data_IF_230014084111
#
_entry.id   IF_230014084111
#
_cell.length_a   1.000
_cell.length_b   1.000
_cell.length_c   1.000
_cell.angle_alpha   90.00
_cell.angle_beta   90.00
_cell.angle_gamma   90.00
#
_symmetry.space_group_name_H-M   'P 1'
#
loop_
_entity.id
_entity.type
_entity.pdbx_description
1 polymer ?
#
# COMPACT_ATOMS: atom_id res chain seq x y z
N UNK A 1 -17.61 -24.09 9.00
CA UNK A 1 -17.59 -23.96 9.89
C UNK A 1 -17.00 -22.37 9.93
N UNK A 2 -17.62 -21.10 9.35
CA UNK A 2 -17.04 -19.73 9.11
C UNK A 2 -15.88 -19.60 9.97
N UNK A 3 -14.77 -19.19 10.33
CA UNK A 3 -14.32 -18.20 11.50
C UNK A 3 -14.79 -17.29 10.51
N UNK A 4 -15.07 -16.53 11.30
CA UNK A 4 -15.17 -14.98 11.56
C UNK A 4 -14.09 -14.43 12.48
N UNK A 5 -12.99 -13.99 11.09
CA UNK A 5 -12.17 -12.87 11.87
C UNK A 5 -12.59 -12.06 12.46
N UNK A 6 -12.46 -12.26 13.59
CA UNK A 6 -12.34 -10.58 14.16
C UNK A 6 -11.90 -9.30 13.51
N UNK A 7 -12.66 -8.58 13.55
CA UNK A 7 -12.52 -7.00 12.59
C UNK A 7 -11.19 -6.84 13.29
N UNK A 8 -9.90 -6.20 12.42
CA UNK A 8 -8.29 -6.23 13.22
C UNK A 8 -8.87 -4.79 14.17
N UNK A 9 -8.24 -5.17 15.28
CA UNK A 9 -8.14 -3.70 16.14
C UNK A 9 -6.99 -2.86 16.00
N UNK A 10 -6.85 -1.98 14.67
CA UNK A 10 -6.22 -1.16 14.30
C UNK A 10 -6.13 -0.15 15.34
N UNK A 11 -4.89 0.06 16.56
CA UNK A 11 -4.37 0.73 17.38
C UNK A 11 -3.50 1.62 17.06
N UNK A 12 -3.28 2.64 16.57
CA UNK A 12 -2.25 3.96 16.43
C UNK A 12 -1.19 3.65 17.87
N UNK A 13 0.60 3.20 17.66
CA UNK A 13 1.27 3.01 18.59
C UNK A 13 1.74 4.65 18.88
N UNK A 14 1.30 5.68 18.40
CA UNK A 14 1.77 6.79 18.72
C UNK A 14 1.29 7.86 18.30
N UNK A 15 1.18 9.50 19.08
CA UNK A 15 0.31 9.98 19.18
C UNK A 15 0.03 11.19 18.11
N UNK A 16 -1.22 11.09 17.43
CA UNK A 16 -1.17 12.02 15.66
C UNK A 16 -0.68 13.08 16.10
N UNK A 17 -0.24 13.82 16.82
CA UNK A 17 0.53 15.24 16.47
C UNK A 17 2.53 15.06 16.20
N UNK A 18 2.47 13.63 16.17
CA UNK A 18 3.54 13.47 15.82
C UNK A 18 3.90 13.02 14.15
N UNK A 19 2.82 12.88 13.34
CA UNK A 19 2.43 12.46 12.12
C UNK A 19 4.01 12.62 11.38
N UNK A 20 3.64 14.79 11.24
CA UNK A 20 4.56 15.52 10.52
C UNK A 20 5.70 14.88 10.92
N UNK A 21 6.34 15.60 12.03
CA UNK A 21 7.89 15.19 12.28
C UNK A 21 8.54 13.77 11.71
N UNK A 22 7.35 12.96 12.40
CA UNK A 22 7.99 11.36 11.85
C UNK A 22 8.29 10.92 10.28
N UNK A 23 7.34 12.22 9.88
CA UNK A 23 7.05 12.00 8.08
C UNK A 23 8.31 12.73 7.58
N UNK A 24 8.57 13.49 8.21
CA UNK A 24 9.95 14.45 7.69
C UNK A 24 10.86 13.84 8.19
N UNK A 25 11.28 12.80 8.79
CA UNK A 25 12.52 11.75 8.92
C UNK A 25 12.30 10.72 7.85
N UNK A 26 11.41 10.18 6.85
CA UNK A 26 11.18 9.41 6.38
C UNK A 26 12.44 9.61 4.99
N UNK A 27 13.41 8.77 4.90
CA UNK A 27 14.45 9.29 4.02
C UNK A 27 14.59 7.96 2.51
N UNK A 28 13.05 7.29 2.34
CA UNK A 28 13.44 6.25 1.35
C UNK A 28 12.63 6.98 0.09
N UNK A 29 13.24 7.12 -0.76
CA UNK A 29 13.35 7.71 -2.18
C UNK A 29 11.95 7.86 -2.65
N UNK A 30 11.26 8.70 -2.73
CA UNK A 30 10.10 8.02 -3.32
C UNK A 30 9.27 9.64 -4.87
N UNK A 31 10.33 9.92 -5.39
CA UNK A 31 10.28 10.81 -6.54
C UNK A 31 9.94 9.88 -7.87
N UNK A 32 10.76 9.22 -8.03
CA UNK A 32 9.96 8.56 -9.25
C UNK A 32 8.63 7.84 -9.06
N UNK A 33 8.78 7.42 -7.94
CA UNK A 33 6.95 6.55 -7.62
C UNK A 33 5.91 7.97 -7.84
N UNK A 34 6.09 8.83 -7.31
CA UNK A 34 5.42 9.96 -6.93
C UNK A 34 5.09 10.83 -8.42
N UNK A 35 6.53 10.74 -9.18
CA UNK A 35 6.10 11.23 -10.61
C UNK A 35 5.25 10.12 -11.76
N UNK A 36 5.44 9.06 -10.90
CA UNK A 36 4.17 7.58 -11.79
C UNK A 36 3.07 7.75 -11.82
N UNK A 37 2.65 8.04 -10.34
CA UNK A 37 1.44 8.73 -10.06
C UNK A 37 0.57 9.61 -10.45
N UNK A 38 1.56 11.10 -10.72
CA UNK A 38 1.05 12.03 -11.34
C UNK A 38 0.44 12.16 -12.97
N UNK A 39 1.15 10.78 -13.62
CA UNK A 39 0.50 10.57 -14.97
C UNK A 39 -0.34 9.58 -15.20
N UNK A 40 0.01 8.59 -14.47
CA UNK A 40 -0.94 7.33 -13.97
C UNK A 40 -2.66 8.20 -13.26
N UNK A 41 -2.62 8.91 -12.65
CA UNK A 41 -3.82 9.34 -12.00
C UNK A 41 -4.84 9.78 -13.56
N UNK A 42 -4.61 11.05 -14.18
CA UNK A 42 -5.55 11.11 -15.04
C UNK A 42 -5.11 10.13 -16.04
N UNK A 43 -4.59 9.09 -16.45
CA UNK A 43 -4.55 7.54 -17.76
C UNK A 43 -5.73 7.11 -17.35
N UNK A 44 -5.75 6.75 -16.20
CA UNK A 44 -6.62 5.51 -15.23
C UNK A 44 -5.60 3.94 -16.12
N UNK A 45 -4.68 3.69 -15.96
CA UNK A 45 -4.03 2.93 -16.23
C UNK A 45 -2.49 2.74 -16.35
N UNK A 46 -1.59 1.71 -15.59
CA UNK A 46 0.06 1.64 -16.45
C UNK A 46 0.13 1.05 -17.29
N UNK A 47 1.24 2.14 -17.55
CA UNK A 47 2.02 1.53 -19.14
C UNK A 47 2.80 0.26 -17.89
N UNK A 48 3.34 -0.96 -18.95
CA UNK A 48 4.36 -1.94 -18.18
C UNK A 48 5.34 -1.27 -17.47
N UNK A 49 6.12 -0.57 -18.19
CA UNK A 49 7.32 0.28 -17.64
C UNK A 49 7.24 0.88 -16.26
N UNK A 50 5.84 1.52 -16.25
CA UNK A 50 5.75 2.45 -14.81
C UNK A 50 4.82 1.79 -13.96
N UNK A 51 4.17 0.29 -14.36
CA UNK A 51 4.29 -1.07 -13.67
C UNK A 51 5.49 -1.75 -13.10
N UNK A 52 6.35 -1.80 -13.27
CA UNK A 52 7.68 -2.45 -12.87
C UNK A 52 8.55 -1.72 -12.13
N UNK A 53 8.32 -0.26 -12.67
CA UNK A 53 9.50 0.20 -11.67
C UNK A 53 8.69 0.41 -10.28
N UNK A 54 7.29 0.90 -10.28
CA UNK A 54 6.63 0.51 -8.83
C UNK A 54 6.85 -0.99 -7.95
N UNK A 55 6.74 -1.53 -8.99
CA UNK A 55 7.24 -3.18 -8.55
C UNK A 55 8.59 -3.48 -7.95
N UNK A 56 9.41 -2.72 -8.71
CA UNK A 56 10.74 -2.76 -8.30
C UNK A 56 10.93 -1.55 -7.17
N UNK A 57 10.42 -0.67 -7.00
CA UNK A 57 10.22 0.55 -5.72
C UNK A 57 9.92 -0.54 -4.48
N UNK A 58 9.05 -1.16 -4.68
CA UNK A 58 8.28 -1.83 -3.34
C UNK A 58 8.95 -3.11 -2.83
N UNK A 59 9.72 -3.83 -3.96
CA UNK A 59 10.45 -5.09 -3.74
C UNK A 59 11.26 -5.36 -5.14
N UNK A 60 12.70 -5.68 -5.72
CA UNK A 60 13.35 -5.92 -6.17
C UNK A 60 13.03 -7.69 -6.30
N UNK A 61 12.81 -8.23 -4.92
CA UNK A 61 12.39 -9.28 -5.27
C UNK A 61 11.77 -10.25 -5.83
N UNK A 62 10.40 -9.55 -6.02
CA UNK A 62 9.38 -10.16 -6.78
C UNK A 62 9.53 -9.79 -8.57
N UNK A 63 10.35 -9.14 -8.87
CA UNK A 63 10.98 -8.00 -10.09
C UNK A 63 10.76 -9.04 -11.39
N UNK A 64 11.32 -10.53 -10.99
CA UNK A 64 11.70 -11.10 -11.98
C UNK A 64 10.20 -11.18 -12.42
N UNK A 65 9.11 -12.21 -11.79
CA UNK A 65 7.86 -12.29 -12.10
C UNK A 65 7.11 -11.14 -12.43
N UNK A 66 7.48 -9.72 -11.78
CA UNK A 66 6.37 -8.85 -12.88
C UNK A 66 6.99 -8.47 -14.17
N UNK A 67 8.11 -9.07 -14.41
CA UNK A 67 8.68 -8.89 -15.87
C UNK A 67 7.88 -9.89 -17.08
N UNK A 68 7.26 -10.70 -16.46
CA UNK A 68 6.50 -11.96 -17.04
C UNK A 68 5.12 -11.48 -17.44
N UNK A 69 4.68 -10.40 -17.12
CA UNK A 69 3.22 -10.05 -17.64
C UNK A 69 3.33 -9.02 -18.81
N UNK A 70 2.59 -9.23 -19.78
CA UNK A 70 2.87 -8.41 -21.72
C UNK A 70 2.41 -7.45 -20.93
N UNK A 71 2.48 -6.07 -21.84
CA UNK A 71 1.87 -4.96 -21.50
C UNK A 71 0.15 -4.66 -21.81
N UNK A 72 -0.12 -5.18 -22.47
CA UNK A 72 -1.71 -5.77 -22.33
C UNK A 72 -2.30 -6.03 -21.33
N UNK A 73 -1.87 -7.31 -21.17
CA UNK A 73 -2.70 -7.92 -19.44
C UNK A 73 -2.75 -6.61 -18.40
N UNK A 74 -1.29 -6.15 -17.98
CA UNK A 74 -0.89 -4.85 -17.06
C UNK A 74 -1.80 -3.56 -17.68
N UNK A 75 -2.26 -3.45 -18.67
CA UNK A 75 -2.94 -1.60 -18.89
C UNK A 75 -4.31 -2.72 -18.77
N UNK A 76 -4.86 -3.53 -19.35
CA UNK A 76 -5.83 -4.11 -19.14
C UNK A 76 -6.40 -4.23 -17.33
N UNK A 77 -5.59 -4.75 -16.49
CA UNK A 77 -5.99 -5.59 -15.48
C UNK A 77 -6.11 -3.74 -14.64
N UNK A 78 -4.43 -3.35 -14.79
CA UNK A 78 -4.48 -1.91 -14.31
C UNK A 78 -5.67 -0.80 -14.73
N UNK A 79 -6.06 -0.83 -15.55
CA UNK A 79 -7.59 -0.09 -16.12
C UNK A 79 -9.03 -0.45 -14.82
N UNK A 80 -9.02 -1.54 -14.55
CA UNK A 80 -10.32 -2.10 -13.95
C UNK A 80 -10.19 -1.72 -12.73
N UNK A 81 -8.75 -1.84 -12.16
CA UNK A 81 -8.64 -1.19 -10.42
C UNK A 81 -8.87 0.04 -10.42
N UNK A 82 -8.17 0.98 -11.72
CA UNK A 82 -7.83 2.26 -11.70
C UNK A 82 -9.56 2.83 -11.62
N UNK A 83 -10.47 2.37 -12.52
CA UNK A 83 -12.09 2.80 -12.84
C UNK A 83 -13.08 2.28 -12.19
N UNK A 84 -12.91 0.64 -11.46
CA UNK A 84 -14.16 0.13 -11.08
C UNK A 84 -14.61 1.08 -9.70
N UNK A 85 -16.09 0.65 -9.80
CA UNK A 85 -16.54 1.23 -8.35
C UNK A 85 -16.62 0.54 -7.32
N UNK A 86 -15.97 -0.82 -7.39
CA UNK A 86 -15.93 -2.11 -6.56
C UNK A 86 -14.84 -2.14 -5.53
N UNK A 87 -14.71 -1.39 -4.39
CA UNK A 87 -13.61 -1.63 -3.66
C UNK A 87 -12.60 -3.30 -3.67
N UNK A 88 -13.83 -4.32 -2.99
CA UNK A 88 -12.86 -5.46 -3.21
C UNK A 88 -12.86 -6.05 -4.90
N UNK A 89 -13.22 -5.79 -5.95
CA UNK A 89 -12.39 -5.89 -7.29
C UNK A 89 -11.65 -4.83 -7.10
N UNK A 90 -11.48 -4.03 -7.25
CA UNK A 90 -10.02 -2.86 -7.61
C UNK A 90 -8.55 -3.33 -6.71
N UNK A 91 -8.91 -3.94 -5.98
CA UNK A 91 -7.47 -4.64 -5.27
C UNK A 91 -7.08 -6.18 -5.95
N UNK A 92 -8.31 -7.14 -5.42
CA UNK A 92 -8.25 -8.17 -6.25
C UNK A 92 -7.32 -8.27 -7.25
N UNK A 93 -8.74 -7.75 -8.67
CA UNK A 93 -7.66 -7.62 -10.07
C UNK A 93 -6.51 -7.51 -9.88
N UNK A 94 -5.66 -6.89 -9.31
CA UNK A 94 -4.10 -6.58 -9.71
C UNK A 94 -3.71 -7.55 -9.02
N UNK A 95 -4.05 -8.77 -8.10
CA UNK A 95 -3.34 -9.97 -8.09
C UNK A 95 -3.09 -11.34 -8.69
N UNK A 96 -4.28 -10.96 -9.92
CA UNK A 96 -3.58 -11.34 -11.24
C UNK A 96 -2.35 -11.27 -12.09
N UNK A 97 -1.60 -10.29 -11.87
CA UNK A 97 -0.64 -9.68 -12.31
C UNK A 97 0.85 -10.86 -11.50
N UNK A 98 1.74 -11.52 -12.24
CA UNK A 98 2.64 -12.34 -11.66
C UNK A 98 3.59 -11.48 -10.51
N UNK A 99 4.26 -11.82 -9.49
CA UNK A 99 4.57 -11.12 -8.84
C UNK A 99 3.88 -10.27 -7.75
N UNK A 100 2.58 -9.76 -8.44
CA UNK A 100 1.79 -9.28 -7.17
C UNK A 100 1.20 -9.23 -6.09
N UNK A 101 1.18 -8.94 -5.19
CA UNK A 101 0.72 -9.98 -3.87
C UNK A 101 0.05 -8.12 -3.16
N UNK A 102 -1.05 -8.70 -2.56
CA UNK A 102 -1.79 -7.06 -1.67
C UNK A 102 -0.97 -5.96 -1.03
N UNK A 103 0.72 -6.52 -1.02
CA UNK A 103 1.42 -4.83 -0.66
C UNK A 103 1.86 -4.43 -1.76
N UNK A 104 2.34 -5.19 -2.82
CA UNK A 104 2.10 -4.31 -4.35
C UNK A 104 1.11 -3.91 -4.55
N UNK A 105 0.16 -4.52 -4.85
CA UNK A 105 -1.21 -4.04 -5.56
C UNK A 105 -1.64 -2.61 -4.65
N UNK A 106 -1.34 -2.59 -2.98
CA UNK A 106 -1.64 -1.36 -2.75
C UNK A 106 -0.83 -0.20 -2.93
N UNK A 107 0.68 -0.19 -3.14
CA UNK A 107 1.11 0.36 -4.12
C UNK A 107 0.58 0.99 -4.89
N UNK A 108 0.40 0.30 -6.26
CA UNK A 108 -0.43 0.53 -7.60
C UNK A 108 -1.31 1.64 -7.06
N UNK A 109 -2.58 1.05 -6.55
CA UNK A 109 -3.36 1.72 -5.95
C UNK A 109 -2.98 3.37 -5.17
N UNK A 110 -2.17 3.10 -4.25
CA UNK A 110 -1.70 4.24 -3.30
C UNK A 110 -1.15 5.63 -4.65
N UNK A 111 -0.53 5.45 -5.42
CA UNK A 111 0.40 6.12 -6.40
C UNK A 111 -0.84 6.52 -7.75
N UNK A 112 -1.46 5.28 -8.15
CA UNK A 112 -2.10 5.43 -9.82
C UNK A 112 -3.40 5.91 -9.21
N UNK A 113 -4.31 5.99 -7.81
CA UNK A 113 -5.37 6.14 -7.77
C UNK A 113 -5.68 7.56 -7.35
N UNK A 114 -6.88 8.10 -7.44
CA UNK A 114 -7.31 9.23 -7.29
C UNK A 114 -8.08 9.84 -6.00
N UNK A 115 -8.56 8.48 -5.08
CA UNK A 115 -8.96 8.51 -3.56
C UNK A 115 -7.10 7.97 -3.12
N UNK A 116 -7.58 8.32 -1.53
CA UNK A 116 -6.20 7.45 -0.95
C UNK A 116 -6.49 6.61 -0.33
N UNK A 117 -4.94 6.03 -1.18
CA UNK A 117 -4.88 4.42 -0.63
C UNK A 117 -3.59 3.99 0.07
N UNK A 118 -3.95 3.53 1.67
CA UNK A 118 -2.43 3.35 2.13
C UNK A 118 -1.81 1.98 1.76
N UNK A 119 -0.43 2.20 2.04
CA UNK A 119 0.46 0.95 1.37
C UNK A 119 0.25 0.27 2.16
N UNK A 120 0.12 -1.40 2.02
CA UNK A 120 0.05 -2.49 3.11
C UNK A 120 1.54 -2.59 3.55
N UNK A 121 2.12 -2.90 4.09
CA UNK A 121 3.66 -2.67 5.03
C UNK A 121 3.57 -2.88 6.54
N UNK A 122 4.72 -4.50 6.65
CA UNK A 122 4.41 -5.15 7.98
C UNK A 122 4.57 -4.12 8.76
N UNK A 123 5.55 -2.44 8.52
CA UNK A 123 6.10 -1.91 9.38
C UNK A 123 4.75 -0.92 9.65
N UNK A 124 3.74 -0.76 8.44
CA UNK A 124 3.10 0.55 8.71
C UNK A 124 1.74 -0.69 9.97
N UNK A 125 1.72 -1.51 9.48
CA UNK A 125 0.78 -2.60 10.02
C UNK A 125 1.22 -2.56 12.09
N UNK A 126 2.60 -2.99 12.04
CA UNK A 126 2.95 -3.04 13.48
C UNK A 126 2.97 -1.42 14.02
N UNK A 127 3.11 -0.12 13.11
CA UNK A 127 2.73 0.87 13.91
C UNK A 127 1.18 1.06 14.47
N UNK A 128 -0.03 0.35 13.72
CA UNK A 128 -0.69 0.23 14.05
C UNK A 128 -1.76 -0.80 14.67
N UNK A 129 -0.28 -1.19 15.79
CA UNK A 129 -0.71 -2.63 17.08
C UNK A 129 -0.72 -3.72 16.26
N UNK A 130 -0.35 -4.30 14.75
CA UNK A 130 -0.51 -5.37 14.51
C UNK A 130 1.23 -5.94 14.34
N UNK A 131 1.37 -6.91 15.62
CA UNK A 131 2.84 -7.14 15.77
C UNK A 131 2.77 -8.44 15.03
N UNK A 132 2.10 -9.12 14.15
CA UNK A 132 2.13 -10.51 13.56
C UNK A 132 0.86 -10.13 12.07
N UNK A 133 1.55 -9.54 11.39
CA UNK A 133 0.32 -9.92 9.92
C UNK A 133 -0.15 -11.10 9.85
N UNK A 134 -1.04 -10.77 9.21
CA UNK A 134 -2.10 -12.28 8.63
C UNK A 134 -0.95 -13.08 7.50
N UNK A 135 -0.80 -14.39 7.68
CA UNK A 135 -0.23 -15.15 6.65
C UNK A 135 -0.77 -14.76 4.95
N UNK A 136 -1.93 -14.47 4.87
CA UNK A 136 -2.45 -14.02 3.52
C UNK A 136 -3.53 -12.95 4.21
N UNK A 137 -3.44 -11.79 3.27
CA UNK A 137 -4.39 -10.77 3.35
C UNK A 137 -6.19 -11.07 2.44
N UNK A 138 -6.74 -10.54 2.92
CA UNK A 138 -8.14 -10.57 2.61
C UNK A 138 -9.18 -9.40 2.34
N UNK A 139 -9.93 -9.25 1.60
CA UNK A 139 -11.03 -8.03 1.38
C UNK A 139 -11.03 -7.19 2.50
N UNK A 140 -11.48 -8.33 3.89
CA UNK A 140 -12.18 -7.41 4.92
C UNK A 140 -11.00 -6.59 6.17
N UNK A 141 -9.49 -7.18 5.91
CA UNK A 141 -8.25 -7.12 6.42
C UNK A 141 -8.16 -5.56 5.86
N UNK A 142 -8.17 -5.86 4.96
CA UNK A 142 -7.93 -4.56 3.54
C UNK A 142 -8.80 -3.47 3.46
N UNK A 143 -9.73 -3.84 3.71
CA UNK A 143 -10.94 -2.63 3.68
C UNK A 143 -10.74 -1.88 4.95
N UNK A 144 -10.34 -3.05 6.42
CA UNK A 144 -10.47 -2.13 7.53
C UNK A 144 -9.23 -1.59 7.92
N UNK A 145 -8.43 -1.49 7.37
CA UNK A 145 -7.13 -1.21 7.26
C UNK A 145 -7.08 0.49 6.45
N UNK A 146 -7.80 0.07 5.34
CA UNK A 146 -7.95 1.57 4.22
C UNK A 146 -8.43 2.55 5.18
N UNK A 147 -10.17 1.59 5.66
CA UNK A 147 -10.75 2.91 6.35
C UNK A 147 -9.75 3.56 7.66
N UNK A 148 -9.27 2.47 8.90
CA UNK A 148 -8.34 3.21 9.37
C UNK A 148 -7.67 4.14 9.19
N UNK A 149 -6.59 4.06 8.43
CA UNK A 149 -5.86 4.87 7.61
C UNK A 149 -6.24 6.06 7.03
N UNK A 150 -7.04 6.47 6.28
CA UNK A 150 -8.53 7.37 5.78
C UNK A 150 -8.48 8.19 7.16
N UNK A 151 -9.02 8.02 8.31
CA UNK A 151 -10.20 8.23 9.26
C UNK A 151 -8.07 9.20 10.39
N UNK A 152 -7.39 8.02 10.24
CA UNK A 152 -6.02 8.90 11.18
C UNK A 152 -5.98 10.23 10.36
N UNK A 153 -5.79 10.00 8.80
CA UNK A 153 -5.41 11.12 7.97
C UNK A 153 -5.79 12.26 8.14
N UNK A 154 -7.22 12.37 8.24
CA UNK A 154 -8.40 13.35 8.26
C UNK A 154 -8.29 13.74 9.41
N UNK A 155 -7.92 12.77 10.56
CA UNK A 155 -8.17 13.25 12.15
C UNK A 155 -6.62 13.85 12.64
N UNK A 156 -5.60 13.90 11.72
CA UNK A 156 -4.34 14.43 11.74
C UNK A 156 -3.93 15.73 10.51
N UNK A 157 -5.23 15.61 10.26
CA UNK A 157 -5.12 16.90 8.68
C UNK A 157 -4.26 16.91 7.58
N UNK A 158 -3.89 15.42 7.26
CA UNK A 158 -2.27 14.99 6.50
C UNK A 158 -3.17 14.55 4.92
N UNK A 159 -2.13 14.24 4.17
CA UNK A 159 -2.19 13.20 3.15
C UNK A 159 -1.99 11.93 3.51
N UNK A 160 -2.90 11.20 2.79
CA UNK A 160 -2.71 9.38 2.88
C UNK A 160 -0.66 9.41 2.76
N UNK A 161 0.11 10.14 2.14
CA UNK A 161 1.22 10.29 2.08
C UNK A 161 1.93 10.10 2.78
N UNK A 162 1.66 11.30 3.51
CA UNK A 162 2.72 11.76 4.96
C UNK A 162 2.01 10.88 5.96
N UNK A 163 0.46 10.60 6.48
CA UNK A 163 0.84 9.21 7.04
C UNK A 163 1.38 8.05 7.01
N UNK A 164 1.43 7.75 5.68
CA UNK A 164 2.28 6.53 4.99
C UNK A 164 3.71 6.49 5.68
N UNK A 165 4.09 7.52 5.09
CA UNK A 165 5.78 7.91 5.79
C UNK A 165 5.83 8.22 7.34
N UNK A 166 4.72 8.56 8.09
CA UNK A 166 4.88 8.34 9.73
C UNK A 166 5.09 7.17 10.23
N UNK A 167 3.79 6.34 9.61
CA UNK A 167 3.60 5.28 10.31
C UNK A 167 5.16 3.96 9.94
N UNK A 168 5.41 4.14 8.67
CA UNK A 168 6.84 3.90 8.55
C UNK A 168 7.99 3.87 8.86
N UNK A 169 8.30 5.34 9.68
CA UNK A 169 9.66 5.73 9.78
C UNK A 169 9.07 5.54 11.25
N UNK A 170 7.96 5.78 12.23
CA UNK A 170 7.93 4.99 13.43
C UNK A 170 8.20 3.72 13.78
N UNK A 171 7.90 2.74 13.51
CA UNK A 171 8.28 1.73 13.35
C UNK A 171 10.14 1.44 12.74
N UNK A 172 10.37 1.75 12.07
CA UNK A 172 11.92 1.83 11.35
C UNK A 172 12.67 2.22 12.90
N UNK A 173 12.31 3.38 13.77
CA UNK A 173 12.89 3.67 14.81
C UNK A 173 12.47 3.11 16.23
N UNK A 174 11.40 2.26 16.06
CA UNK A 174 10.63 1.82 17.60
C UNK A 174 10.31 0.55 17.74
N UNK A 175 11.02 -0.30 16.82
CA UNK A 175 10.04 -1.99 16.35
C UNK A 175 11.67 -2.33 15.80
N UNK A 176 11.70 -3.75 17.57
CA UNK A 176 13.24 -4.25 17.63
C UNK A 176 13.16 -4.86 15.95
N UNK A 177 15.01 -4.69 15.59
CA UNK A 177 14.78 -5.78 14.76
C UNK A 177 14.73 -6.72 14.28
N UNK A 178 13.65 -7.69 14.00
CA UNK A 178 13.19 -8.92 13.33
C UNK A 178 14.77 -9.42 13.49
N UNK A 179 15.75 -10.26 13.93
CA UNK A 179 16.68 -10.75 13.66
C UNK A 179 16.18 -12.00 12.37
N UNK A 180 16.35 -11.77 11.37
CA UNK A 180 16.15 -12.63 10.63
C UNK A 180 16.85 -13.95 10.59
N UNK A 181 15.91 -14.79 10.52
CA UNK A 181 16.88 -16.66 11.25
C UNK A 181 17.59 -17.01 9.80
#
# INVERSE_FOLDING_TARGET
MSVRLRDPHFKLRFRLTRVHNLAARYAYGDDVAEGIGEVVRPARSYTQAQFLELCRWKSVRTQPRCEENDAALVEAVTTVALTTPHEQLRIEVLTLLRGVSWPTASVLLHFGHRDPYPIVDYRALWSLGIDEPPARYDFPFWWAYVRTCRKLAADAGVSMRILDRALWQYSKENQATLRSP
#
